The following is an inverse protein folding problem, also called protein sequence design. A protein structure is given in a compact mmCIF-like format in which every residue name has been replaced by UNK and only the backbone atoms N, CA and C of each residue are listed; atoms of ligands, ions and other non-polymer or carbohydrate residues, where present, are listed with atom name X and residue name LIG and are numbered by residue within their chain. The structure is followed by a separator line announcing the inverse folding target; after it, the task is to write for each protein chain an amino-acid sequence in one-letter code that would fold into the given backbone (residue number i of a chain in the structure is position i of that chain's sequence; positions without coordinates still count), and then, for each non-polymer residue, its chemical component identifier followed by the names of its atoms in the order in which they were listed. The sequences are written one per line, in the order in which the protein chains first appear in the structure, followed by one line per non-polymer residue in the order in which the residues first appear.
data_IF_593250197808
#
_entry.id   IF_593250197808
#
_cell.length_a   1.000
_cell.length_b   1.000
_cell.length_c   1.000
_cell.angle_alpha   90.00
_cell.angle_beta   90.00
_cell.angle_gamma   90.00
#
_symmetry.space_group_name_H-M   'P 1'
#
loop_
_entity.id
_entity.type
_entity.pdbx_description
1 polymer ?
#
# COMPACT_ATOMS: atom_id res chain seq x y z
N UNK A 1 -1.21 0.21 22.78
CA UNK A 1 -0.60 1.08 22.34
C UNK A 1 -0.90 1.11 20.21
N UNK A 2 -1.06 2.03 20.28
CA UNK A 2 -1.16 1.97 18.99
C UNK A 2 -0.03 1.61 18.14
N UNK A 3 -0.12 1.16 17.25
CA UNK A 3 1.21 0.15 15.92
C UNK A 3 1.73 1.44 15.37
N UNK A 4 3.32 1.44 15.74
CA UNK A 4 3.54 3.05 15.21
C UNK A 4 4.12 3.15 13.49
N UNK A 5 4.26 1.56 13.40
CA UNK A 5 4.63 1.37 11.80
C UNK A 5 4.20 -0.12 11.31
N UNK A 6 4.01 -0.06 10.09
CA UNK A 6 3.50 -1.01 8.97
C UNK A 6 4.30 -1.55 8.56
N UNK A 7 4.58 -3.20 8.44
CA UNK A 7 5.43 -3.84 7.82
C UNK A 7 4.72 -4.31 6.55
N UNK A 8 5.67 -4.01 5.75
CA UNK A 8 5.25 -4.07 3.96
C UNK A 8 5.96 -5.38 2.96
N UNK A 9 5.67 -6.25 2.47
CA UNK A 9 6.43 -7.21 1.37
C UNK A 9 7.14 -6.76 0.72
N UNK A 10 7.79 -6.81 -0.13
CA UNK A 10 8.35 -6.43 -1.29
C UNK A 10 7.55 -6.81 -2.31
N UNK A 11 6.57 -7.56 -2.32
CA UNK A 11 5.50 -8.34 -3.21
C UNK A 11 4.82 -7.19 -4.20
N UNK A 12 4.93 -6.25 -3.34
CA UNK A 12 3.59 -4.55 -3.60
C UNK A 12 4.41 -4.36 -5.04
N UNK A 13 5.98 -4.28 -5.21
CA UNK A 13 6.48 -3.85 -6.30
C UNK A 13 6.12 -4.62 -7.57
N UNK A 14 5.44 -5.85 -7.81
CA UNK A 14 4.32 -6.33 -9.02
C UNK A 14 3.53 -5.95 -8.63
N UNK A 15 2.69 -4.98 -7.96
CA UNK A 15 0.92 -4.03 -8.39
C UNK A 15 0.91 -3.03 -9.08
N UNK A 16 -0.03 -2.55 -9.31
CA UNK A 16 -0.58 -1.83 -10.22
C UNK A 16 -0.15 -0.84 -8.98
N UNK A 17 0.02 0.48 -10.26
CA UNK A 17 0.77 2.17 -9.14
C UNK A 17 -0.31 2.02 -7.87
N UNK A 18 -1.48 2.06 -7.84
CA UNK A 18 -2.79 2.56 -7.08
C UNK A 18 -2.75 1.90 -5.88
N UNK A 19 -2.95 0.55 -6.36
CA UNK A 19 -2.92 -0.97 -5.13
C UNK A 19 -1.75 -0.84 -4.23
N UNK A 20 -0.47 -0.43 -4.28
CA UNK A 20 0.58 -0.53 -3.45
C UNK A 20 -0.08 0.43 -2.94
N UNK A 21 -0.40 1.30 -2.59
CA UNK A 21 -0.80 2.27 -1.33
C UNK A 21 -1.86 2.22 -0.80
N UNK A 22 -3.18 1.52 -1.75
CA UNK A 22 -4.18 0.84 -0.80
C UNK A 22 -3.68 -0.17 -0.12
N UNK A 23 -3.08 -1.22 -0.54
CA UNK A 23 -2.35 -2.73 0.11
C UNK A 23 -2.12 -1.88 1.56
N UNK A 24 -1.11 -0.97 1.65
CA UNK A 24 -0.02 -0.80 2.49
C UNK A 24 -1.08 0.35 3.35
N UNK A 25 -2.19 0.99 2.88
CA UNK A 25 -3.45 1.76 4.24
C UNK A 25 -4.15 0.64 4.85
N UNK A 26 -4.95 -0.90 3.88
CA UNK A 26 -5.62 -1.65 4.46
C UNK A 26 -4.39 -2.29 5.49
N UNK A 27 -3.36 -2.63 5.74
CA UNK A 27 -2.25 -3.35 6.02
C UNK A 27 -2.19 -2.62 6.94
N UNK A 28 -1.58 -1.36 7.21
CA UNK A 28 -1.67 -0.54 8.07
C UNK A 28 -2.85 -0.13 9.77
N UNK A 29 -4.13 -0.81 9.27
CA UNK A 29 -5.02 -0.76 9.92
C UNK A 29 -5.32 -2.58 10.23
N UNK A 30 -4.24 -3.47 10.08
CA UNK A 30 -4.22 -4.80 10.30
C UNK A 30 -4.22 -4.80 11.85
N UNK A 31 -4.75 -5.82 12.87
CA UNK A 31 -4.32 -6.02 13.90
C UNK A 31 -2.97 -7.41 13.19
N UNK A 32 -2.00 -6.96 14.32
CA UNK A 32 -0.96 -7.70 13.74
C UNK A 32 -1.06 -9.33 14.18
N UNK A 33 -1.43 -9.40 15.29
CA UNK A 33 -1.84 -10.57 15.70
C UNK A 33 -2.64 -11.80 15.31
N UNK A 34 -3.51 -11.22 14.51
CA UNK A 34 -4.82 -11.55 14.00
C UNK A 34 -4.69 -11.52 12.25
N UNK A 35 -3.97 -11.16 11.83
CA UNK A 35 -3.17 -10.74 10.72
C UNK A 35 -5.15 -10.39 10.14
N UNK A 36 -5.56 -9.45 10.30
CA UNK A 36 -7.05 -8.89 9.98
C UNK A 36 -6.78 -7.46 10.37
N UNK A 37 -7.17 -6.60 9.04
CA UNK A 37 -7.80 -5.27 8.81
C UNK A 37 -9.11 -5.23 8.86
N UNK A 38 -10.19 -5.04 9.98
CA UNK A 38 -11.33 -5.14 10.78
C UNK A 38 -11.53 -3.54 10.47
N UNK A 39 -13.35 -3.61 10.08
CA UNK A 39 -14.34 -2.52 9.62
C UNK A 39 -13.70 -1.46 8.95
N UNK A 40 -12.90 -1.92 8.11
CA UNK A 40 -12.18 -0.92 6.87
C UNK A 40 -13.41 -0.64 5.59
N UNK A 41 -13.58 0.44 5.61
CA UNK A 41 -14.41 0.62 4.56
C UNK A 41 -13.55 1.48 3.57
N UNK A 42 -14.23 1.14 1.83
CA UNK A 42 -13.21 1.70 0.93
C UNK A 42 -13.95 3.12 0.98
N UNK A 43 -14.70 3.74 1.59
CA UNK A 43 -15.26 5.18 1.55
C UNK A 43 -13.88 5.99 2.41
N UNK A 44 -14.03 5.00 3.54
CA UNK A 44 -12.62 5.78 4.20
C UNK A 44 -11.38 5.78 3.50
N UNK A 45 -11.07 4.29 3.00
CA UNK A 45 -9.81 4.42 2.10
C UNK A 45 -9.85 5.86 0.93
N UNK A 46 -10.80 6.15 0.50
CA UNK A 46 -11.25 6.71 -0.90
C UNK A 46 -10.94 8.12 0.11
N UNK A 47 -11.16 8.81 0.81
CA UNK A 47 -10.88 10.03 1.58
C UNK A 47 -9.40 9.98 2.05
N UNK A 48 -9.10 9.07 2.62
CA UNK A 48 -7.76 9.23 3.41
C UNK A 48 -6.32 9.21 2.11
N UNK A 49 -6.44 8.50 1.28
CA UNK A 49 -5.84 8.52 0.11
C UNK A 49 -6.08 9.55 -0.78
N UNK A 50 -7.09 10.46 -0.72
CA UNK A 50 -7.28 11.26 -1.66
C UNK A 50 -7.35 10.59 -3.38
N UNK A 51 -8.28 9.64 -3.62
CA UNK A 51 -8.40 8.63 -4.75
C UNK A 51 -10.26 8.77 -4.61
N UNK A 52 -10.41 8.28 -6.09
CA UNK A 52 -11.85 8.58 -6.22
C UNK A 52 -12.72 6.84 -5.36
N UNK A 53 -13.65 7.07 -5.27
CA UNK A 53 -14.24 5.55 -4.63
C UNK A 53 -13.90 4.59 -5.41
N UNK A 54 -14.25 4.68 -6.95
CA UNK A 54 -14.28 3.66 -8.08
C UNK A 54 -12.90 3.27 -8.03
N UNK A 55 -11.81 4.17 -8.25
CA UNK A 55 -10.43 3.91 -8.19
C UNK A 55 -10.33 2.83 -7.00
N UNK A 56 -10.90 3.03 -5.46
CA UNK A 56 -10.31 2.20 -4.50
C UNK A 56 -11.19 0.47 -4.60
N UNK A 57 -12.28 1.03 -5.18
CA UNK A 57 -13.12 -0.39 -5.61
C UNK A 57 -11.76 -1.25 -6.55
N UNK A 58 -11.89 -1.20 -7.66
CA UNK A 58 -11.25 -1.47 -8.55
C UNK A 58 -9.83 -1.95 -8.22
N UNK A 59 -8.84 -1.44 -7.04
CA UNK A 59 -7.41 -1.40 -6.66
C UNK A 59 -7.97 -2.93 -5.36
N UNK A 60 -9.31 -2.60 -4.59
CA UNK A 60 -9.79 -3.98 -3.72
C UNK A 60 -9.90 -5.36 -4.21
N UNK A 61 -10.63 -5.10 -5.81
CA UNK A 61 -11.28 -6.13 -6.56
C UNK A 61 -9.73 -6.73 -7.04
N UNK A 62 -8.26 -6.09 -7.79
CA UNK A 62 -7.06 -6.54 -8.13
C UNK A 62 -6.47 -7.47 -6.82
N UNK A 63 -6.65 -6.74 -5.69
CA UNK A 63 -5.67 -7.26 -4.44
C UNK A 63 -6.41 -8.18 -4.23
N UNK A 64 -7.40 -8.57 -4.41
CA UNK A 64 -8.51 -9.75 -3.66
C UNK A 64 -7.94 -11.11 -4.60
N UNK A 65 -7.43 -10.69 -5.89
CA UNK A 65 -6.82 -11.74 -6.77
C UNK A 65 -5.19 -12.25 -6.91
N UNK A 66 -4.81 -11.36 -6.08
CA UNK A 66 -3.71 -11.41 -5.33
C UNK A 66 -3.58 -12.29 -3.98
N UNK A 67 -2.96 -13.62 -3.84
CA UNK A 67 -3.24 -14.17 -2.57
C UNK A 67 -1.90 -13.68 -1.70
N UNK A 68 -1.14 -13.40 -2.47
CA UNK A 68 0.46 -12.97 -1.36
C UNK A 68 0.20 -12.33 -0.41
N UNK A 69 -0.53 -11.23 -1.39
CA UNK A 69 -1.01 -9.80 -0.26
C UNK A 69 -2.30 -9.88 0.59
N UNK A 70 -3.25 -10.21 -0.03
CA UNK A 70 -4.75 -10.52 0.34
C UNK A 70 -5.21 -11.42 0.37
N UNK A 71 -5.31 -12.25 1.68
CA UNK A 71 -5.96 -13.91 1.01
C UNK A 71 -7.31 -13.55 1.18
N UNK A 72 -8.29 -13.28 1.98
CA UNK A 72 -9.30 -12.88 2.04
C UNK A 72 -10.00 -12.06 1.79
N UNK A 73 -11.24 -11.77 1.66
CA UNK A 73 -11.82 -10.38 2.10
C UNK A 73 -13.22 -10.97 2.20
N UNK A 74 -14.11 -10.45 3.56
CA UNK A 74 -15.46 -10.64 3.88
C UNK A 74 -15.93 -9.35 3.76
N UNK A 75 -17.27 -8.80 3.14
CA UNK A 75 -17.95 -7.63 3.18
C UNK A 75 -19.26 -7.41 4.19
N UNK A 76 -19.33 -6.89 4.95
CA UNK A 76 -20.81 -7.05 5.80
C UNK A 76 -21.31 -5.75 5.88
N UNK A 77 -22.52 -5.86 5.52
CA UNK A 77 -23.30 -4.69 4.95
C UNK A 77 -24.18 -4.74 6.42
N UNK A 78 -24.08 -3.54 6.76
CA UNK A 78 -24.93 -3.44 8.13
C UNK A 78 -25.92 -1.75 7.43
N UNK A 79 -26.99 -2.04 8.07
CA UNK A 79 -27.73 -0.73 7.68
C UNK A 79 -27.79 0.36 9.11
N UNK A 80 -27.31 1.83 9.38
CA UNK A 80 -27.12 2.61 10.47
C UNK A 80 -27.92 3.35 9.69
N UNK A 81 -28.83 4.41 10.53
CA UNK A 81 -29.40 5.64 10.53
C UNK A 81 -29.91 5.66 8.86
N UNK A 82 -30.63 3.94 8.61
CA UNK A 82 -31.29 4.58 6.62
C UNK A 82 -30.47 4.37 5.90
N UNK A 83 -29.28 4.01 6.58
CA UNK A 83 -28.04 3.84 5.22
C UNK A 83 -27.38 2.64 5.19
N UNK A 84 -27.43 1.77 3.74
CA UNK A 84 -26.09 0.76 4.00
C UNK A 84 -24.79 1.20 3.82
N UNK A 85 -24.38 0.73 4.90
CA UNK A 85 -22.70 0.19 5.07
C UNK A 85 -22.05 -0.13 4.86
N UNK A 86 -20.94 -0.66 3.70
CA UNK A 86 -20.26 -1.59 3.79
C UNK A 86 -18.85 -1.87 4.49
N UNK A 87 -18.75 -2.47 5.40
CA UNK A 87 -17.66 -2.92 6.00
C UNK A 87 -17.12 -4.18 5.77
N UNK A 88 -15.32 -3.88 4.86
CA UNK A 88 -14.76 -5.04 4.93
C UNK A 88 -13.69 -5.20 6.03
N UNK A 89 -13.91 -6.63 5.69
CA UNK A 89 -12.84 -7.35 6.93
C UNK A 89 -11.93 -8.51 5.94
N UNK A 90 -10.45 -7.41 5.85
CA UNK A 90 -9.35 -8.29 5.12
C UNK A 90 -8.28 -8.94 6.13
N UNK A 91 -8.32 -10.43 5.30
CA UNK A 91 -7.39 -11.29 5.90
C UNK A 91 -5.83 -10.89 4.73
N UNK A 92 -5.63 -10.48 5.54
CA UNK A 92 -3.94 -9.81 5.03
C UNK A 92 -2.96 -11.37 5.01
N UNK A 93 -2.62 -11.19 4.01
CA UNK A 93 -1.43 -12.40 3.63
C UNK A 93 -0.21 -12.31 5.05
N UNK A 94 0.64 -13.28 5.59
CA UNK A 94 2.33 -12.97 6.31
C UNK A 94 2.80 -12.57 5.77
N UNK A 95 3.50 -11.47 5.66
CA UNK A 95 4.54 -11.25 4.86
C UNK A 95 5.51 -12.42 5.18
N UNK A 96 6.35 -12.53 4.07
CA UNK A 96 7.80 -13.36 3.47
C UNK A 96 8.82 -12.77 4.35
N UNK A 97 9.63 -13.46 4.23
CA UNK A 97 11.51 -12.69 4.83
C UNK A 97 11.38 -11.38 4.44
N UNK A 98 10.93 -10.97 2.96
CA UNK A 98 12.25 -9.93 2.06
C UNK A 98 10.93 -9.04 2.24
N UNK A 99 10.99 -7.95 3.70
CA UNK A 99 10.14 -6.74 3.92
C UNK A 99 10.33 -5.46 4.55
N UNK A 100 10.10 -4.59 4.03
CA UNK A 100 10.18 -3.16 4.82
C UNK A 100 9.52 -2.27 5.91
N UNK A 101 9.67 -1.54 6.53
CA UNK A 101 8.70 -0.95 7.28
C UNK A 101 8.43 0.81 6.54
N UNK A 102 7.18 1.00 6.93
CA UNK A 102 6.82 2.61 7.37
C UNK A 102 6.09 2.98 8.19
N UNK A 103 6.08 4.39 8.54
CA UNK A 103 5.48 4.86 9.73
C UNK A 103 4.07 5.11 9.46
N UNK A 104 3.45 5.01 10.14
CA UNK A 104 2.08 4.85 10.03
C UNK A 104 1.54 6.29 9.84
N UNK A 105 2.14 7.97 10.40
CA UNK A 105 2.70 8.65 9.88
C UNK A 105 2.41 9.43 8.20
N UNK A 106 3.26 8.23 7.86
CA UNK A 106 3.47 8.23 5.87
C UNK A 106 2.07 8.45 5.33
N UNK A 107 0.95 7.82 5.95
CA UNK A 107 -0.74 8.05 5.27
C UNK A 107 -0.99 9.69 5.58
N UNK A 108 -0.89 9.90 6.67
CA UNK A 108 -1.31 11.76 7.39
C UNK A 108 -0.16 12.82 6.56
N UNK A 109 1.19 12.36 6.22
CA UNK A 109 1.98 13.25 5.66
C UNK A 109 1.37 14.32 4.83
N UNK A 110 1.40 15.08 4.39
CA UNK A 110 0.72 16.05 3.32
C UNK A 110 1.78 16.20 2.08
N UNK A 111 3.42 16.11 2.57
CA UNK A 111 4.11 16.21 2.44
C UNK A 111 4.65 17.52 1.09
N UNK A 112 4.22 18.36 2.00
CA UNK A 112 4.21 20.19 1.16
C UNK A 112 3.49 20.15 0.22
N UNK A 113 2.59 19.11 -0.69
CA UNK A 113 1.93 19.34 -1.40
C UNK A 113 0.40 19.31 -1.39
N UNK A 114 -0.15 20.08 -1.99
CA UNK A 114 -1.56 20.70 -1.83
C UNK A 114 -2.40 20.10 -2.15
N UNK A 115 -2.26 19.17 -3.20
CA UNK A 115 -3.26 17.98 -4.10
C UNK A 115 -3.31 17.03 -4.21
N UNK A 116 -3.77 16.64 -3.09
CA UNK A 116 -4.37 15.43 -2.93
C UNK A 116 -3.56 13.69 -3.41
N UNK A 117 -4.17 14.20 -5.00
CA UNK A 117 -3.94 12.91 -6.19
C UNK A 117 -2.30 13.34 -6.55
N UNK A 118 -1.59 13.94 -6.12
CA UNK A 118 -0.12 14.21 -6.24
C UNK A 118 0.83 13.55 -5.44
N UNK A 119 -0.02 13.84 -3.88
CA UNK A 119 0.64 13.36 -2.87
C UNK A 119 0.41 11.69 -2.88
N UNK A 120 -0.86 11.31 -3.41
CA UNK A 120 -0.67 9.55 -3.77
C UNK A 120 0.30 9.23 -4.61
N UNK A 121 0.03 9.84 -5.69
CA UNK A 121 1.58 9.20 -6.76
C UNK A 121 2.74 9.25 -6.34
N UNK A 122 3.08 10.09 -5.33
CA UNK A 122 4.41 10.33 -4.66
C UNK A 122 4.64 9.38 -3.59
N UNK A 123 3.67 9.61 -2.87
CA UNK A 123 3.51 8.15 -1.79
C UNK A 123 3.53 6.55 -2.51
N UNK A 124 2.78 6.46 -3.34
CA UNK A 124 2.81 5.11 -4.20
C UNK A 124 4.51 4.76 -4.49
N UNK A 125 4.89 6.25 -5.27
CA UNK A 125 6.29 5.88 -5.91
C UNK A 125 7.35 5.38 -4.86
N UNK A 126 7.21 5.94 -3.48
CA UNK A 126 8.31 6.13 -2.58
C UNK A 126 7.73 4.42 -2.08
N UNK A 127 6.77 4.21 -1.99
CA UNK A 127 6.11 2.62 -1.53
C UNK A 127 7.14 1.39 -2.13
N UNK A 128 7.10 1.66 -4.03
CA UNK A 128 7.84 1.07 -4.63
C UNK A 128 9.24 0.94 -4.74
N UNK A 129 9.87 2.72 -4.72
CA UNK A 129 11.22 2.55 -4.75
C UNK A 129 11.95 1.70 -3.01
N UNK A 130 10.89 2.11 -2.34
CA UNK A 130 11.73 0.97 -0.85
C UNK A 130 11.49 -0.12 -1.47
N UNK A 131 11.03 -0.84 -2.15
CA UNK A 131 10.93 -2.71 -2.53
C UNK A 131 12.32 -2.53 -3.24
N UNK A 132 12.88 -1.94 -3.56
CA UNK A 132 14.39 -1.93 -4.09
C UNK A 132 15.64 -1.83 -3.39
N UNK A 133 15.02 -1.29 -2.27
CA UNK A 133 16.09 -0.35 -1.17
C UNK A 133 16.86 -1.81 -0.42
N UNK A 134 17.72 -1.56 -0.14
CA UNK A 134 18.66 -2.13 1.22
C UNK A 134 17.36 -2.47 2.51
N UNK A 135 17.23 -3.32 3.05
CA UNK A 135 16.12 -3.56 4.21
C UNK A 135 16.15 -2.21 5.48
N UNK A 136 17.98 -1.97 5.64
CA UNK A 136 18.18 -1.24 6.94
C UNK A 136 18.18 0.10 6.51
N UNK A 137 18.62 0.03 5.13
CA UNK A 137 18.96 1.70 4.55
C UNK A 137 18.03 1.79 3.41
N UNK A 138 18.46 3.19 3.12
CA UNK A 138 17.69 3.64 1.89
C UNK A 138 18.08 3.94 0.83
N UNK A 139 19.25 2.73 0.84
CA UNK A 139 20.49 2.73 -0.46
C UNK A 139 19.70 1.75 -1.80
N UNK A 140 19.83 2.05 -2.48
CA UNK A 140 19.75 0.59 -3.86
C UNK A 140 21.02 0.60 -3.79
N UNK A 141 21.09 -1.30 -3.80
CA UNK A 141 22.22 -1.41 -4.40
C UNK A 141 22.32 -2.41 -5.53
N UNK A 142 23.27 -1.76 -6.52
CA UNK A 142 23.08 -2.12 -7.72
C UNK A 142 23.92 -3.75 -7.59
N UNK A 143 23.20 -4.39 -8.70
CA UNK A 143 22.99 -5.66 -9.19
C UNK A 143 24.48 -5.73 -10.18
N UNK A 144 25.05 -4.61 -10.70
CA UNK A 144 26.73 -4.44 -10.97
C UNK A 144 27.78 -4.09 -10.31
N UNK A 145 29.09 -4.23 -10.12
CA UNK A 145 30.09 -3.80 -9.68
C UNK A 145 30.30 -2.67 -10.18
N UNK A 146 29.61 -2.29 -11.09
CA UNK A 146 30.26 -1.22 -12.23
C UNK A 146 29.44 -0.01 -12.15
N UNK A 147 28.18 -0.13 -11.71
CA UNK A 147 27.14 0.92 -11.76
C UNK A 147 26.77 1.43 -10.03
N UNK A 148 26.95 2.73 -10.06
CA UNK A 148 26.62 3.52 -8.97
C UNK A 148 25.09 3.96 -8.60
N UNK A 149 24.47 3.58 -9.28
CA UNK A 149 22.96 3.66 -9.27
C UNK A 149 22.43 3.25 -10.31
N UNK A 150 21.25 3.76 -10.03
CA UNK A 150 19.41 3.57 -11.63
C UNK A 150 19.97 4.51 -12.40
N UNK A 151 20.20 4.32 -13.88
CA UNK A 151 19.34 5.71 -15.00
C UNK A 151 18.28 6.01 -14.58
N UNK A 152 17.46 6.59 -15.03
CA UNK A 152 15.65 6.96 -14.92
C UNK A 152 15.22 5.92 -15.84
N UNK A 153 15.54 5.16 -16.72
CA UNK A 153 15.03 4.50 -17.89
C UNK A 153 15.15 2.73 -16.88
N UNK A 154 16.00 2.50 -16.16
CA UNK A 154 15.96 1.31 -15.59
C UNK A 154 15.73 1.61 -13.94
N UNK A 155 15.22 2.72 -13.23
CA UNK A 155 14.31 2.67 -12.20
C UNK A 155 12.93 2.75 -12.31
N UNK A 156 12.49 2.98 -13.77
CA UNK A 156 10.97 2.80 -14.55
C UNK A 156 10.70 1.55 -14.59
N UNK A 157 11.45 1.09 -15.20
CA UNK A 157 11.54 -1.00 -15.56
C UNK A 157 11.25 -1.60 -14.75
N UNK A 158 12.43 -1.03 -13.04
CA UNK A 158 12.43 -1.78 -12.23
C UNK A 158 11.08 -1.69 -11.71
N UNK A 159 10.66 -0.22 -11.11
CA UNK A 159 9.36 0.03 -10.32
C UNK A 159 8.23 -0.35 -11.44
N UNK A 160 7.95 -0.75 -12.60
CA UNK A 160 6.61 -1.20 -13.12
C UNK A 160 5.98 0.06 -13.46
N UNK A 161 6.87 1.94 -13.74
CA UNK A 161 6.65 2.85 -13.75
C UNK A 161 6.43 3.68 -15.29
N UNK A 162 5.23 4.28 -15.64
CA UNK A 162 5.80 5.09 -17.28
C UNK A 162 6.04 6.20 -16.76
N UNK A 163 7.65 6.54 -17.41
CA UNK A 163 8.28 8.03 -17.53
C UNK A 163 7.82 8.58 -17.85
#
# INVERSE_FOLDING_TARGET
MEQQYTTLTKDINNVDNKDAIVYAYIKSRMNYKTSIADNVTEKEISEKLGISLSTVKRSVERLKKNKNLIDKVISNNVIAEGSYKTYNKYHVAKCNEDFFYIYNSFFNDDMNIAKASERTKLKNFLLKLKTICKKETNKYISESPYLDGLNKTELSKKLGIDT
#
